data_IF_266907307744
#
_entry.id   IF_266907307744
#
_cell.length_a   1.000
_cell.length_b   1.000
_cell.length_c   1.000
_cell.angle_alpha   90.00
_cell.angle_beta   90.00
_cell.angle_gamma   90.00
#
_symmetry.space_group_name_H-M   'P 1'
#
loop_
_entity.id
_entity.type
_entity.pdbx_description
1 polymer ?
#
# COMPACT_ATOMS: atom_id res chain seq x y z
N UNK A 1 -11.65 39.00 -38.22
CA UNK A 1 -11.91 37.66 -39.21
C UNK A 1 -12.10 36.21 -38.78
N UNK A 2 -13.40 36.05 -38.47
CA UNK A 2 -13.91 34.94 -37.50
C UNK A 2 -13.35 34.05 -38.88
N UNK A 3 -12.62 32.95 -37.60
CA UNK A 3 -11.70 31.51 -38.48
C UNK A 3 -13.39 30.71 -37.79
N UNK A 4 -13.79 30.33 -39.55
CA UNK A 4 -15.21 29.11 -38.71
C UNK A 4 -14.14 27.76 -38.61
N UNK A 5 -13.85 27.55 -36.81
CA UNK A 5 -14.19 26.34 -36.69
C UNK A 5 -15.02 25.24 -37.16
N UNK A 6 -14.62 24.48 -37.55
CA UNK A 6 -15.53 23.07 -38.18
C UNK A 6 -15.53 22.49 -37.06
N UNK A 7 -16.37 22.77 -36.10
CA UNK A 7 -16.37 22.11 -34.58
C UNK A 7 -17.00 20.73 -34.96
N UNK A 8 -16.54 19.41 -34.78
CA UNK A 8 -16.43 18.42 -34.91
C UNK A 8 -17.75 17.93 -33.94
N UNK A 9 -18.31 17.22 -34.32
CA UNK A 9 -20.15 17.10 -33.68
C UNK A 9 -19.97 16.43 -32.86
N UNK A 10 -18.66 16.12 -31.77
CA UNK A 10 -18.26 16.04 -30.79
C UNK A 10 -17.86 16.91 -29.46
N UNK A 11 -18.12 17.97 -30.05
CA UNK A 11 -17.71 19.13 -29.68
C UNK A 11 -18.38 19.53 -29.18
N UNK A 12 -19.33 20.21 -29.81
CA UNK A 12 -20.90 20.40 -29.79
C UNK A 12 -21.68 19.68 -28.76
N UNK A 13 -21.44 18.43 -28.98
CA UNK A 13 -22.26 17.67 -27.64
C UNK A 13 -21.35 17.92 -26.60
N UNK A 14 -20.24 18.15 -26.19
CA UNK A 14 -19.93 18.37 -25.25
C UNK A 14 -20.12 19.71 -24.41
N UNK A 15 -20.48 20.97 -25.42
CA UNK A 15 -21.58 21.81 -25.72
C UNK A 15 -22.36 21.80 -24.55
N UNK A 16 -23.57 21.01 -25.45
CA UNK A 16 -24.89 20.54 -25.07
C UNK A 16 -24.48 20.23 -23.15
N UNK A 17 -24.13 19.50 -23.25
CA UNK A 17 -23.73 18.47 -22.06
C UNK A 17 -23.28 19.33 -20.76
N UNK A 18 -22.23 20.23 -21.16
CA UNK A 18 -22.06 21.51 -20.45
C UNK A 18 -22.94 22.31 -20.17
N UNK A 19 -23.81 22.67 -21.02
CA UNK A 19 -25.00 23.68 -20.87
C UNK A 19 -26.06 22.98 -19.97
N UNK A 20 -26.29 21.96 -19.94
CA UNK A 20 -27.08 21.05 -19.21
C UNK A 20 -26.81 20.78 -17.81
N UNK A 21 -25.36 20.63 -17.61
CA UNK A 21 -24.83 20.64 -16.24
C UNK A 21 -24.82 21.69 -15.29
N UNK A 22 -24.39 22.59 -16.28
CA UNK A 22 -23.41 23.79 -16.10
C UNK A 22 -21.63 23.86 -15.39
N UNK A 23 -21.51 22.72 -15.85
CA UNK A 23 -20.13 22.08 -15.17
C UNK A 23 -19.60 20.76 -15.97
N UNK A 24 -18.34 21.43 -16.93
CA UNK A 24 -17.43 20.37 -17.27
C UNK A 24 -16.06 20.14 -16.83
N UNK A 25 -15.68 18.93 -16.72
CA UNK A 25 -14.39 18.06 -16.34
C UNK A 25 -13.43 18.64 -17.07
N UNK A 26 -11.60 18.87 -16.94
CA UNK A 26 -10.62 19.08 -17.40
C UNK A 26 -10.43 17.48 -17.88
N UNK A 27 -10.95 16.06 -17.41
CA UNK A 27 -10.39 15.03 -17.98
C UNK A 27 -12.11 14.74 -19.35
N UNK A 28 -12.66 14.72 -19.59
CA UNK A 28 -14.05 15.08 -20.17
C UNK A 28 -13.90 15.59 -21.73
N UNK A 29 -12.88 17.22 -20.76
CA UNK A 29 -12.66 17.76 -22.49
C UNK A 29 -11.18 17.52 -22.87
N UNK A 30 -10.36 16.45 -22.18
CA UNK A 30 -8.93 15.94 -22.59
C UNK A 30 -9.41 14.70 -23.48
N UNK A 31 -10.36 13.87 -22.84
CA UNK A 31 -10.71 12.24 -23.73
C UNK A 31 -11.57 12.58 -24.56
N UNK A 32 -12.32 14.01 -24.66
CA UNK A 32 -12.25 14.28 -26.25
C UNK A 32 -11.75 15.09 -27.02
N UNK A 33 -10.98 15.65 -26.83
CA UNK A 33 -9.98 16.53 -27.72
C UNK A 33 -8.57 16.06 -28.03
N UNK A 34 -8.11 14.37 -27.32
CA UNK A 34 -7.05 13.91 -27.39
C UNK A 34 -6.89 12.99 -28.19
N UNK A 35 -8.39 13.05 -29.33
CA UNK A 35 -8.56 12.36 -30.81
C UNK A 35 -8.22 13.31 -31.68
N UNK A 36 -7.87 14.66 -31.23
CA UNK A 36 -7.52 15.67 -32.69
C UNK A 36 -6.61 16.07 -31.98
N UNK A 37 -5.32 16.32 -32.69
CA UNK A 37 -4.13 17.19 -33.14
C UNK A 37 -4.38 18.69 -32.73
N UNK A 38 -5.13 19.36 -31.67
CA UNK A 38 -5.30 20.48 -31.65
C UNK A 38 -3.76 21.17 -31.13
N UNK A 39 -3.27 22.50 -32.05
CA UNK A 39 -2.76 23.26 -31.11
C UNK A 39 -2.59 23.90 -29.23
N UNK A 40 -2.11 24.41 -28.87
CA UNK A 40 -2.08 25.32 -27.57
C UNK A 40 -3.45 26.65 -27.21
N UNK A 41 -2.92 26.80 -28.54
CA UNK A 41 -4.18 28.47 -28.85
C UNK A 41 -5.14 27.83 -29.37
N UNK A 42 -5.43 26.66 -30.26
CA UNK A 42 -7.20 26.60 -30.75
C UNK A 42 -7.54 25.29 -28.94
N UNK A 43 -6.94 24.96 -28.28
CA UNK A 43 -7.44 24.50 -26.99
C UNK A 43 -7.96 25.81 -25.86
N UNK A 44 -7.14 26.90 -25.90
CA UNK A 44 -7.42 28.26 -25.00
C UNK A 44 -8.62 28.68 -25.48
N UNK A 45 -8.85 29.26 -27.26
CA UNK A 45 -10.15 29.52 -27.91
C UNK A 45 -11.77 28.71 -27.16
N UNK A 46 -11.01 27.18 -27.08
CA UNK A 46 -12.21 26.33 -26.46
C UNK A 46 -12.63 26.74 -25.38
N UNK A 47 -11.49 26.59 -24.57
CA UNK A 47 -11.79 26.86 -22.99
C UNK A 47 -12.37 28.18 -22.98
N UNK A 48 -12.29 29.45 -23.41
CA UNK A 48 -12.64 30.71 -23.45
C UNK A 48 -14.25 30.53 -24.24
N UNK A 49 -14.58 29.40 -25.03
CA UNK A 49 -15.73 29.76 -25.86
C UNK A 49 -16.73 28.80 -24.63
N UNK A 50 -16.46 28.29 -23.83
CA UNK A 50 -16.82 27.62 -22.32
C UNK A 50 -17.25 28.42 -21.70
N UNK A 51 -16.19 29.59 -20.80
CA UNK A 51 -16.37 30.58 -20.32
C UNK A 51 -17.48 31.51 -21.12
N UNK A 52 -17.20 32.03 -22.39
CA UNK A 52 -18.68 32.94 -22.42
C UNK A 52 -19.68 32.03 -22.70
N UNK A 53 -19.92 31.04 -22.70
CA UNK A 53 -21.25 29.74 -22.74
C UNK A 53 -21.68 29.73 -21.10
N UNK A 54 -20.95 30.39 -20.27
CA UNK A 54 -21.25 30.15 -18.91
C UNK A 54 -21.04 28.93 -18.40
N UNK A 55 -20.43 27.87 -19.08
CA UNK A 55 -20.07 26.45 -18.15
C UNK A 55 -18.52 26.65 -17.52
N UNK A 56 -18.60 26.10 -16.55
CA UNK A 56 -17.77 26.09 -15.53
C UNK A 56 -16.71 25.31 -15.69
N UNK A 57 -15.20 25.29 -16.25
CA UNK A 57 -14.66 23.95 -16.53
C UNK A 57 -13.86 24.03 -14.89
N UNK A 58 -13.86 22.85 -14.49
CA UNK A 58 -13.53 22.50 -12.83
C UNK A 58 -12.68 20.94 -12.92
N UNK A 59 -11.47 21.36 -12.46
CA UNK A 59 -10.23 20.63 -12.38
C UNK A 59 -10.59 18.82 -12.53
N UNK A 60 -11.36 18.49 -11.31
CA UNK A 60 -12.48 17.40 -11.32
C UNK A 60 -14.05 17.36 -10.55
N UNK A 61 -14.72 16.53 -11.31
CA UNK A 61 -15.73 16.29 -10.62
C UNK A 61 -15.16 15.65 -8.88
N UNK A 62 -14.77 16.67 -8.13
CA UNK A 62 -15.39 15.19 -6.67
C UNK A 62 -15.04 13.92 -6.97
N UNK A 63 -14.53 13.29 -7.60
CA UNK A 63 -14.46 11.81 -6.98
C UNK A 63 -14.54 12.00 -5.98
N UNK A 64 -15.46 12.18 -4.82
CA UNK A 64 -15.37 11.58 -3.82
C UNK A 64 -14.44 10.54 -3.44
N UNK A 65 -13.12 10.22 -2.88
CA UNK A 65 -12.76 9.45 -2.75
C UNK A 65 -13.88 8.68 -1.46
N UNK A 66 -13.41 7.34 -1.66
CA UNK A 66 -14.31 6.76 -0.33
C UNK A 66 -13.99 6.49 0.74
N UNK A 67 -12.52 7.45 1.15
CA UNK A 67 -12.25 7.72 2.47
C UNK A 67 -12.63 9.02 2.77
N UNK A 68 -12.70 9.82 2.19
CA UNK A 68 -13.35 11.32 2.81
C UNK A 68 -14.97 10.97 3.65
N UNK A 69 -15.45 10.17 3.02
CA UNK A 69 -17.29 9.60 3.41
C UNK A 69 -16.96 8.77 4.83
N UNK A 70 -16.03 9.27 5.53
CA UNK A 70 -15.79 8.38 6.74
C UNK A 70 -15.47 9.29 7.51
N UNK A 71 -15.48 10.69 7.30
CA UNK A 71 -15.13 11.50 7.87
C UNK A 71 -16.03 13.01 7.42
N UNK A 72 -17.11 12.46 6.96
CA UNK A 72 -18.31 13.63 6.61
C UNK A 72 -19.21 14.06 7.88
N UNK A 73 -18.43 14.63 8.86
CA UNK A 73 -19.08 16.01 10.02
C UNK A 73 -18.05 17.10 9.85
N UNK A 74 -19.25 18.03 9.00
CA UNK A 74 -19.03 19.51 8.91
C UNK A 74 -17.86 20.07 9.64
N UNK A 75 -16.96 19.87 8.84
CA UNK A 75 -15.68 20.75 8.77
C UNK A 75 -15.75 22.26 8.48
N UNK A 76 -16.58 23.27 8.77
CA UNK A 76 -16.46 24.55 9.27
C UNK A 76 -16.20 25.16 9.98
N UNK A 77 -15.37 26.12 10.02
CA UNK A 77 -14.75 27.15 11.24
C UNK A 77 -14.41 27.44 12.39
N UNK A 78 -15.22 25.76 13.10
CA UNK A 78 -15.45 25.94 14.58
C UNK A 78 -14.19 25.02 14.62
N UNK A 79 -13.55 24.11 14.15
CA UNK A 79 -12.23 23.24 14.57
C UNK A 79 -11.19 24.05 14.83
N UNK A 80 -11.09 25.60 14.94
CA UNK A 80 -10.23 26.15 15.16
C UNK A 80 -10.26 26.20 17.00
N UNK A 81 -11.29 26.45 17.43
CA UNK A 81 -11.71 26.57 18.81
C UNK A 81 -11.93 25.47 19.69
N UNK A 82 -12.55 24.44 19.34
CA UNK A 82 -12.23 23.05 19.10
C UNK A 82 -11.10 22.69 19.61
N UNK A 83 -9.89 22.85 18.53
CA UNK A 83 -8.58 22.47 18.84
C UNK A 83 -7.69 22.88 20.21
N UNK A 84 -8.62 24.13 20.91
CA UNK A 84 -7.99 24.16 22.07
C UNK A 84 -8.67 23.38 23.26
N UNK A 85 -10.12 23.40 23.30
CA UNK A 85 -10.54 22.32 24.02
C UNK A 85 -10.45 21.59 24.56
N UNK A 86 -9.91 20.49 23.30
CA UNK A 86 -9.51 19.21 22.75
C UNK A 86 -7.76 19.10 23.34
N UNK A 87 -6.69 19.75 23.40
CA UNK A 87 -5.43 19.61 23.95
C UNK A 87 -5.57 19.92 25.33
N UNK A 88 -6.27 20.51 25.94
CA UNK A 88 -6.78 20.36 27.36
C UNK A 88 -7.58 18.86 27.56
N UNK A 89 -8.40 18.29 27.16
CA UNK A 89 -9.02 16.75 27.07
C UNK A 89 -8.09 16.15 27.14
N UNK A 90 -6.42 16.35 26.13
CA UNK A 90 -5.33 15.45 25.67
C UNK A 90 -4.87 15.12 27.29
N UNK A 91 -4.53 16.01 28.41
CA UNK A 91 -3.86 15.48 29.04
C UNK A 91 -4.11 15.01 30.57
N UNK A 92 -4.96 14.13 29.81
CA UNK A 92 -5.90 12.43 30.40
C UNK A 92 -5.49 11.34 29.95
N UNK A 93 -4.97 11.38 28.64
CA UNK A 93 -4.46 10.38 27.66
C UNK A 93 -3.47 9.74 28.35
N UNK A 94 -3.23 8.18 28.47
CA UNK A 94 -1.85 7.68 28.59
C UNK A 94 -0.75 7.93 27.51
N UNK A 95 -0.52 9.00 26.91
CA UNK A 95 0.32 9.74 26.38
C UNK A 95 2.03 9.70 26.97
N UNK A 96 2.76 9.01 26.47
CA UNK A 96 4.03 9.28 26.78
C UNK A 96 4.51 10.57 27.17
N UNK A 97 5.73 10.68 28.69
CA UNK A 97 5.54 12.08 28.99
C UNK A 97 6.17 12.96 27.92
N UNK A 98 7.22 12.90 26.81
CA UNK A 98 7.94 13.24 26.18
C UNK A 98 7.11 14.10 25.01
N UNK A 99 5.67 13.16 24.70
CA UNK A 99 4.63 13.75 23.38
C UNK A 99 4.07 14.88 24.93
N UNK A 100 3.74 14.63 26.14
CA UNK A 100 2.97 15.45 26.50
C UNK A 100 3.79 16.95 26.88
N UNK A 101 4.93 16.85 27.17
CA UNK A 101 6.25 17.85 26.46
C UNK A 101 5.62 18.95 25.38
N UNK A 102 6.16 17.96 24.26
CA UNK A 102 5.98 18.32 23.06
C UNK A 102 4.58 19.16 22.80
N UNK A 103 3.38 18.36 23.12
CA UNK A 103 2.20 19.11 22.69
C UNK A 103 1.86 20.32 23.77
N UNK A 104 2.53 20.41 24.79
CA UNK A 104 2.83 21.18 25.84
C UNK A 104 3.12 22.83 25.19
N UNK A 105 4.63 22.55 24.13
CA UNK A 105 5.35 23.64 23.63
C UNK A 105 4.36 23.73 22.93
N UNK A 106 3.82 23.31 21.68
CA UNK A 106 2.91 23.90 20.37
C UNK A 106 1.93 24.74 21.11
N UNK A 107 1.42 24.29 22.02
CA UNK A 107 0.38 25.29 22.83
C UNK A 107 0.42 26.49 23.43
N UNK A 108 2.24 26.94 23.22
CA UNK A 108 2.27 28.18 23.82
C UNK A 108 2.43 29.25 22.45
N UNK A 109 2.39 28.61 21.24
CA UNK A 109 2.38 29.47 20.04
C UNK A 109 1.21 29.97 19.68
N UNK A 110 0.79 31.12 19.75
CA UNK A 110 -0.25 31.81 19.30
C UNK A 110 -0.51 31.87 18.32
N UNK A 111 -1.75 32.05 18.13
CA UNK A 111 -2.81 31.50 16.35
C UNK A 111 -2.61 32.80 15.63
N UNK A 112 -2.82 32.83 14.28
CA UNK A 112 -2.36 34.00 13.60
C UNK A 112 -3.94 34.36 12.93
N UNK A 113 -4.06 35.44 13.12
CA UNK A 113 -4.84 36.57 12.55
C UNK A 113 -4.63 36.49 10.67
N UNK A 114 -5.75 36.18 10.08
CA UNK A 114 -5.56 36.24 8.48
C UNK A 114 -5.14 37.39 7.82
N UNK A 115 -4.97 38.53 8.30
CA UNK A 115 -3.70 39.39 7.91
C UNK A 115 -2.04 38.97 7.96
N UNK A 116 -2.22 38.13 9.31
CA UNK A 116 -0.41 37.99 9.48
C UNK A 116 -0.29 36.86 8.63
N UNK A 117 -1.61 36.21 8.25
CA UNK A 117 -1.34 34.59 7.28
C UNK A 117 -0.91 35.19 5.89
N UNK A 118 -1.69 35.92 5.40
CA UNK A 118 -1.33 37.13 4.19
C UNK A 118 -0.01 37.91 4.40
N UNK A 119 0.77 37.95 5.37
CA UNK A 119 1.66 39.14 5.72
C UNK A 119 3.02 37.91 5.35
N UNK A 120 2.88 36.88 6.11
CA UNK A 120 3.87 35.34 6.37
C UNK A 120 4.24 35.24 4.52
N UNK A 121 2.77 34.98 3.75
CA UNK A 121 2.63 34.16 2.84
C UNK A 121 3.04 35.03 1.68
N UNK A 122 3.23 36.28 1.78
CA UNK A 122 3.93 36.99 0.77
C UNK A 122 5.51 36.78 0.86
N UNK A 123 5.79 37.16 1.96
CA UNK A 123 7.13 36.93 2.81
C UNK A 123 7.97 35.60 2.03
N UNK A 124 6.98 33.80 2.53
CA UNK A 124 7.22 33.08 2.11
C UNK A 124 7.40 33.46 0.58
N UNK A 125 6.62 33.44 -0.62
CA UNK A 125 6.72 34.10 -1.76
C UNK A 125 8.14 34.54 -2.42
N UNK A 126 8.41 35.77 -1.44
CA UNK A 126 9.72 36.16 -1.54
C UNK A 126 10.53 35.32 -1.24
N UNK A 127 10.58 33.82 -0.81
CA UNK A 127 12.17 33.02 -0.19
C UNK A 127 12.58 33.28 1.10
N UNK A 128 11.53 33.78 2.10
CA UNK A 128 12.07 33.60 3.51
C UNK A 128 11.52 32.83 4.39
N UNK A 129 12.62 32.09 4.76
CA UNK A 129 12.18 30.56 5.12
C UNK A 129 11.96 30.96 6.96
N UNK A 130 12.19 31.85 7.37
CA UNK A 130 11.76 32.53 8.61
C UNK A 130 10.28 32.44 8.88
N UNK A 131 9.84 33.15 7.82
CA UNK A 131 8.40 33.51 7.55
C UNK A 131 7.85 31.93 6.84
N UNK A 132 8.25 31.01 6.63
CA UNK A 132 7.96 29.58 6.44
C UNK A 132 7.56 29.11 8.12
N UNK A 133 8.39 28.75 9.05
CA UNK A 133 8.88 28.31 9.89
C UNK A 133 7.70 28.89 11.13
N UNK A 134 7.40 29.90 10.58
CA UNK A 134 6.49 30.57 11.64
C UNK A 134 5.18 30.62 11.52
N UNK A 135 4.68 30.19 10.04
CA UNK A 135 3.48 29.82 9.33
C UNK A 135 3.05 28.30 9.48
N UNK A 136 4.83 27.60 9.87
CA UNK A 136 4.52 25.97 10.19
C UNK A 136 4.10 26.03 11.57
N UNK A 137 4.71 26.53 12.56
CA UNK A 137 4.64 26.62 14.04
C UNK A 137 3.26 26.99 14.59
N UNK A 138 2.61 28.02 14.25
CA UNK A 138 1.23 28.20 14.29
C UNK A 138 0.40 27.52 14.09
N UNK A 139 0.63 26.69 13.41
CA UNK A 139 -0.49 25.59 12.62
C UNK A 139 -0.15 24.14 13.06
N UNK A 140 1.07 24.01 13.80
CA UNK A 140 1.01 22.63 14.36
C UNK A 140 -0.18 21.90 15.11
N UNK A 141 -1.04 22.32 16.57
CA UNK A 141 -1.95 22.60 16.82
C UNK A 141 -3.17 21.90 15.74
N UNK A 142 -3.67 22.48 14.69
CA UNK A 142 -4.14 21.85 13.74
C UNK A 142 -4.04 20.41 13.36
N UNK A 143 -2.67 20.41 13.15
CA UNK A 143 -2.16 18.78 13.06
C UNK A 143 -2.94 17.93 13.81
N UNK A 144 -2.29 18.28 15.08
CA UNK A 144 -2.65 17.75 16.48
C UNK A 144 -4.63 17.47 16.39
N UNK A 145 -5.15 18.04 16.02
CA UNK A 145 -6.60 17.79 16.00
C UNK A 145 -7.08 16.96 14.87
N UNK A 146 -6.50 17.01 14.03
CA UNK A 146 -6.64 15.84 12.93
C UNK A 146 -6.24 15.10 13.06
N UNK A 147 -5.21 14.35 13.34
CA UNK A 147 -4.47 13.50 13.48
C UNK A 147 -5.05 12.13 14.63
N UNK A 148 -6.01 13.16 15.90
CA UNK A 148 -6.74 12.85 17.04
C UNK A 148 -7.67 11.20 16.43
N UNK A 149 -8.28 12.28 15.13
CA UNK A 149 -9.52 11.65 14.50
C UNK A 149 -8.70 10.25 14.09
N UNK A 150 -7.61 10.38 13.50
CA UNK A 150 -7.23 9.33 13.10
C UNK A 150 -6.10 8.07 14.01
N UNK A 151 -6.54 8.38 15.06
CA UNK A 151 -5.95 7.65 15.99
C UNK A 151 -6.80 5.80 16.58
N UNK A 152 -5.81 5.02 16.63
CA UNK A 152 -6.01 3.58 16.30
C UNK A 152 -6.55 2.78 15.02
N UNK A 153 -5.73 3.58 14.30
CA UNK A 153 -6.17 2.68 12.62
C UNK A 153 -4.64 2.37 12.27
N UNK A 154 -3.94 1.66 13.03
CA UNK A 154 -2.59 0.81 12.56
C UNK A 154 -1.47 1.78 12.87
N UNK A 155 -1.40 3.02 12.78
CA UNK A 155 -0.28 3.56 13.22
C UNK A 155 -0.31 4.57 14.84
N UNK A 156 0.64 4.48 15.53
CA UNK A 156 0.83 5.78 16.47
C UNK A 156 0.32 6.89 16.67
N UNK A 157 -0.07 7.54 17.49
CA UNK A 157 -0.31 9.21 17.05
C UNK A 157 0.47 9.71 17.35
N UNK A 158 1.89 9.61 17.27
CA UNK A 158 3.18 10.18 17.17
C UNK A 158 3.24 10.43 15.52
N UNK A 159 3.18 9.17 14.73
CA UNK A 159 3.79 8.81 13.77
C UNK A 159 2.61 9.85 12.79
N UNK A 160 0.89 9.52 12.99
CA UNK A 160 0.22 10.31 12.37
C UNK A 160 0.76 12.15 12.33
N UNK A 161 0.85 12.60 13.74
CA UNK A 161 1.42 14.04 14.00
C UNK A 161 2.58 14.03 12.80
N UNK A 162 3.65 13.06 12.72
CA UNK A 162 4.68 13.46 11.83
C UNK A 162 4.19 13.35 10.57
N UNK A 163 3.36 12.44 9.92
CA UNK A 163 2.70 12.47 8.50
C UNK A 163 2.10 13.95 8.03
N UNK A 164 1.14 14.02 9.22
CA UNK A 164 0.34 15.48 9.04
C UNK A 164 1.26 16.74 8.90
N UNK A 165 2.23 16.81 9.68
CA UNK A 165 3.38 17.73 9.32
C UNK A 165 3.71 17.73 8.05
N UNK A 166 4.38 16.60 7.20
CA UNK A 166 4.90 16.55 6.52
C UNK A 166 3.32 17.52 5.33
N UNK A 167 2.60 17.01 5.40
CA UNK A 167 1.31 17.23 4.59
C UNK A 167 1.18 18.88 5.11
N UNK A 168 1.58 19.44 6.24
CA UNK A 168 1.49 20.73 6.45
C UNK A 168 2.07 21.54 6.19
N UNK A 169 3.79 21.31 5.71
CA UNK A 169 4.75 22.00 5.05
C UNK A 169 4.25 22.22 3.14
N UNK A 170 4.06 20.84 2.89
CA UNK A 170 3.28 20.99 1.44
C UNK A 170 2.23 22.00 1.25
N UNK A 171 1.60 22.00 2.46
CA UNK A 171 0.66 22.80 2.06
C UNK A 171 1.00 24.71 2.38
N UNK A 172 1.94 24.50 3.18
CA UNK A 172 2.87 26.30 3.28
C UNK A 172 3.51 26.63 1.85
N UNK A 173 3.97 25.68 1.69
CA UNK A 173 5.18 25.65 0.16
C UNK A 173 3.91 26.14 -0.85
N UNK A 174 2.47 25.71 -1.07
CA UNK A 174 1.82 25.72 -1.88
C UNK A 174 0.84 26.40 -2.02
N UNK A 175 0.80 27.47 -0.58
CA UNK A 175 -0.35 28.40 -0.43
C UNK A 175 -0.57 29.39 -1.37
N UNK A 176 -1.85 29.91 -1.79
CA UNK A 176 -1.57 30.80 -2.36
C UNK A 176 -3.05 31.75 -1.76
N UNK A 177 -2.56 32.70 -1.00
CA UNK A 177 -3.53 34.11 -0.20
C UNK A 177 -3.94 34.59 -0.75
N UNK A 178 -3.57 34.83 -2.38
CA UNK A 178 -4.82 35.38 -3.52
C UNK A 178 -5.98 35.06 -3.56
N UNK A 179 -6.37 34.05 -3.59
CA UNK A 179 -7.74 33.39 -3.73
C UNK A 179 -8.71 33.15 -2.37
N UNK A 180 -7.80 33.76 -1.24
CA UNK A 180 -8.86 35.00 -0.25
C UNK A 180 -9.39 33.69 1.03
N UNK A 181 -9.01 32.82 0.73
CA UNK A 181 -9.32 31.31 1.56
C UNK A 181 -8.50 31.81 2.58
N UNK A 182 -9.09 31.12 4.13
CA UNK A 182 -8.06 30.67 5.10
C UNK A 182 -7.15 29.87 5.06
N UNK A 183 -6.10 29.95 5.80
CA UNK A 183 -4.62 29.04 5.02
C UNK A 183 -5.31 27.46 6.12
N UNK A 184 -5.98 27.80 6.79
CA UNK A 184 -6.29 26.33 7.83
C UNK A 184 -7.09 25.53 7.00
N UNK A 185 -8.29 26.10 5.91
CA UNK A 185 -9.05 25.39 5.16
C UNK A 185 -8.18 24.02 3.76
N UNK A 186 -7.17 25.50 3.39
CA UNK A 186 -6.56 24.49 2.36
C UNK A 186 -5.61 23.51 2.97
N UNK A 187 -4.57 23.96 4.65
CA UNK A 187 -3.90 23.14 5.22
C UNK A 187 -4.67 21.92 5.69
N UNK A 188 -6.08 21.58 5.46
CA UNK A 188 -6.97 20.35 6.13
C UNK A 188 -6.82 19.51 5.25
N UNK A 189 -7.12 19.85 4.37
CA UNK A 189 -6.91 19.06 3.02
C UNK A 189 -5.20 18.26 2.68
N UNK A 190 -4.43 18.55 3.08
CA UNK A 190 -2.82 18.44 2.80
C UNK A 190 -2.16 17.64 3.75
N UNK A 191 -3.06 18.08 4.96
CA UNK A 191 -2.38 17.10 6.47
C UNK A 191 -3.10 16.08 6.49
N UNK A 192 -4.92 16.19 5.98
CA UNK A 192 -5.51 14.38 5.91
C UNK A 192 -5.42 13.71 4.50
N UNK A 193 -5.00 13.97 3.84
CA UNK A 193 -4.36 13.38 2.58
C UNK A 193 -2.79 12.80 2.94
N UNK A 194 -2.29 13.44 3.32
CA UNK A 194 -1.02 13.16 4.05
C UNK A 194 -0.76 12.18 5.19
N UNK A 195 -2.13 12.05 5.92
CA UNK A 195 -2.54 11.28 7.36
C UNK A 195 -3.16 9.81 6.57
N UNK A 196 -3.97 10.17 5.58
CA UNK A 196 -4.77 9.18 5.04
C UNK A 196 -3.63 8.29 3.98
N UNK A 197 -3.17 8.78 3.54
CA UNK A 197 -2.26 8.22 2.67
C UNK A 197 -1.12 7.50 3.39
N UNK A 198 -0.13 7.91 4.36
CA UNK A 198 0.60 7.04 5.65
C UNK A 198 -0.10 6.41 5.75
N UNK A 199 -1.29 6.17 6.68
CA UNK A 199 -2.12 4.71 6.98
C UNK A 199 -2.21 3.38 6.08
N UNK A 200 -2.66 4.06 4.81
CA UNK A 200 -2.95 3.40 3.65
C UNK A 200 -1.56 2.25 3.48
N UNK A 201 0.00 3.69 3.66
CA UNK A 201 1.24 2.59 3.40
C UNK A 201 1.79 2.06 4.54
N UNK A 202 1.80 2.42 5.68
CA UNK A 202 2.30 2.08 6.92
C UNK A 202 1.44 1.49 7.70
N UNK A 203 -0.11 1.54 7.86
CA UNK A 203 -1.06 1.26 9.46
C UNK A 203 -1.22 -0.68 9.31
N UNK A 204 -0.50 -0.90 8.09
CA UNK A 204 -0.44 -2.89 8.35
C UNK A 204 1.11 -3.55 7.98
N UNK A 205 0.79 -4.84 8.85
CA UNK A 205 2.22 -5.52 9.24
C UNK A 205 2.53 -6.10 7.51
N UNK A 206 1.72 -6.25 7.27
CA UNK A 206 1.49 -6.47 5.67
C UNK A 206 1.35 -5.78 4.78
N UNK A 207 1.99 -5.17 4.17
CA UNK A 207 1.92 -3.89 3.60
C UNK A 207 0.49 -4.10 2.19
N UNK A 208 -0.57 -3.42 1.53
CA UNK A 208 -1.47 -3.49 0.68
C UNK A 208 -1.52 -2.33 0.06
N UNK A 209 -1.55 -2.38 -1.53
CA UNK A 209 -1.47 -1.21 -2.59
C UNK A 209 -2.31 -0.20 -2.17
N UNK A 210 -2.38 1.17 -2.27
CA UNK A 210 -3.50 1.92 -1.61
C UNK A 210 -4.76 2.09 -1.81
N UNK A 211 -5.28 1.27 -3.66
CA UNK A 211 -5.98 1.15 -4.23
C UNK A 211 -6.59 0.08 -3.60
N UNK A 212 -6.41 -0.74 -3.60
CA UNK A 212 -6.72 -1.85 -2.65
C UNK A 212 -7.51 -1.50 -1.29
N UNK A 213 -6.68 -0.41 -0.59
CA UNK A 213 -7.02 -0.23 0.79
C UNK A 213 -8.70 0.39 0.33
N UNK A 214 -8.41 1.34 -0.39
CA UNK A 214 -9.76 2.07 -1.04
C UNK A 214 -10.97 1.25 -0.96
N UNK A 215 -10.60 0.12 -1.79
CA UNK A 215 -11.80 -0.81 -2.06
C UNK A 215 -12.09 -1.92 -0.82
N UNK A 216 -11.15 -1.89 -0.65
CA UNK A 216 -11.80 -2.25 1.36
C UNK A 216 -12.89 -1.77 1.95
N UNK A 217 -12.07 -0.26 1.91
CA UNK A 217 -13.13 0.39 2.23
C UNK A 217 -14.42 0.68 2.20
N UNK A 218 -14.25 0.76 0.66
CA UNK A 218 -15.69 1.29 -0.22
C UNK A 218 -16.38 -0.26 0.27
N UNK A 219 -15.88 -1.23 0.37
CA UNK A 219 -16.91 -2.95 0.68
C UNK A 219 -17.02 -2.79 2.40
N UNK A 220 -16.25 -2.20 3.15
CA UNK A 220 -16.82 -2.22 4.36
C UNK A 220 -18.54 -0.69 4.47
N UNK A 221 -18.02 -0.03 4.16
CA UNK A 221 -18.80 1.02 3.87
C UNK A 221 -19.98 0.37 3.54
N UNK A 222 -20.07 -0.02 2.16
CA UNK A 222 -21.27 -0.42 1.19
C UNK A 222 -21.90 -1.78 2.06
N UNK A 223 -21.25 -2.81 2.95
CA UNK A 223 -21.72 -3.75 3.56
C UNK A 223 -22.91 -3.20 4.86
N UNK A 224 -21.83 -1.99 5.51
CA UNK A 224 -22.65 -1.39 6.46
C UNK A 224 -23.76 -0.53 6.61
N UNK A 225 -23.65 -0.29 4.96
CA UNK A 225 -24.93 0.57 4.36
C UNK A 225 -26.42 -0.30 3.97
N UNK A 226 -26.08 -1.59 3.51
CA UNK A 226 -26.94 -2.37 3.25
C UNK A 226 -27.43 -3.44 4.39
N UNK A 227 -26.50 -3.57 5.54
CA UNK A 227 -26.86 -4.19 6.96
C UNK A 227 -27.85 -3.48 7.57
N UNK A 228 -27.79 -1.88 7.22
CA UNK A 228 -29.11 -0.98 7.74
C UNK A 228 -30.16 -0.87 6.97
N UNK A 229 -30.06 -1.29 5.48
CA UNK A 229 -31.15 -1.64 4.77
C UNK A 229 -31.80 -2.33 4.78
N UNK A 230 -31.53 -3.73 5.01
CA UNK A 230 -31.75 -5.20 4.63
C UNK A 230 -32.23 -5.23 6.12
N UNK A 231 -31.78 -4.93 7.66
CA UNK A 231 -31.38 -5.56 8.71
C UNK A 231 -30.95 -6.93 9.04
N UNK A 232 -30.11 -7.41 7.75
CA UNK A 232 -29.53 -8.63 8.02
C UNK A 232 -28.26 -7.97 7.17
N UNK A 233 -26.87 -9.07 7.39
CA UNK A 233 -26.05 -9.18 6.57
C UNK A 233 -26.08 -9.45 5.54
N UNK A 234 -25.29 -8.71 4.22
CA UNK A 234 -25.41 -8.46 2.73
C UNK A 234 -25.13 -10.10 2.70
N UNK A 235 -25.56 -10.46 1.47
CA UNK A 235 -24.83 -11.57 0.73
C UNK A 235 -23.58 -11.17 -0.51
N UNK A 236 -22.82 -11.73 -0.58
CA UNK A 236 -21.52 -11.28 -1.83
C UNK A 236 -22.46 -10.68 -3.03
N UNK A 237 -23.50 -11.48 -3.26
CA UNK A 237 -23.98 -10.85 -4.93
C UNK A 237 -24.79 -9.73 -4.42
N UNK A 238 -25.29 -9.37 -3.27
CA UNK A 238 -25.53 -7.95 -2.82
C UNK A 238 -24.63 -6.70 -2.93
N UNK A 239 -23.54 -7.11 -2.49
CA UNK A 239 -22.45 -6.22 -1.99
C UNK A 239 -21.76 -5.95 -3.43
N UNK A 240 -21.81 -7.43 -4.19
CA UNK A 240 -20.73 -7.07 -5.38
C UNK A 240 -21.72 -6.35 -6.77
N UNK A 241 -23.46 -6.33 -6.69
CA UNK A 241 -23.71 -5.86 -7.79
C UNK A 241 -23.92 -4.01 -7.21
N UNK A 242 -23.88 -3.61 -5.88
CA UNK A 242 -23.74 -2.36 -5.27
C UNK A 242 -22.67 -1.59 -5.57
N UNK A 243 -21.36 -2.07 -5.35
CA UNK A 243 -20.25 -1.58 -5.59
C UNK A 243 -19.71 -1.97 -7.20
N UNK A 244 -20.31 -2.66 -7.74
CA UNK A 244 -20.53 -3.06 -9.45
C UNK A 244 -18.91 -4.21 -9.71
N UNK A 245 -18.83 -4.96 -8.59
CA UNK A 245 -17.77 -5.63 -9.30
C UNK A 245 -18.44 -7.54 -9.17
N UNK A 246 -17.78 -8.10 -9.41
CA UNK A 246 -18.01 -9.79 -9.47
C UNK A 246 -18.37 -10.17 -8.30
N UNK A 247 -18.59 -11.12 -7.87
CA UNK A 247 -18.91 -11.75 -6.33
C UNK A 247 -17.65 -12.20 -5.99
N UNK A 248 -16.28 -12.96 -6.93
CA UNK A 248 -15.39 -13.75 -7.12
C UNK A 248 -14.53 -12.96 -6.46
N UNK A 249 -14.39 -11.79 -6.82
CA UNK A 249 -13.84 -10.27 -6.67
C UNK A 249 -13.90 -9.94 -5.15
N UNK A 250 -15.08 -9.81 -4.71
CA UNK A 250 -15.25 -9.39 -3.21
C UNK A 250 -15.42 -10.17 -2.64
N UNK A 251 -15.06 -12.20 -2.82
CA UNK A 251 -14.57 -12.73 -2.31
C UNK A 251 -13.13 -12.64 -1.58
N UNK A 252 -12.47 -12.70 -3.06
CA UNK A 252 -11.12 -12.23 -3.05
C UNK A 252 -10.40 -11.23 -1.94
N UNK A 253 -10.96 -10.23 -2.17
CA UNK A 253 -10.83 -8.87 -0.97
C UNK A 253 -11.21 -9.16 0.02
N UNK A 254 -11.99 -10.14 0.76
CA UNK A 254 -13.17 -10.17 2.22
C UNK A 254 -11.60 -11.21 2.69
N UNK A 255 -10.79 -12.11 1.81
CA UNK A 255 -9.66 -12.91 1.97
C UNK A 255 -8.79 -11.91 2.33
N UNK A 256 -8.08 -10.84 1.58
CA UNK A 256 -7.38 -10.29 2.17
C UNK A 256 -7.10 -8.49 3.17
N UNK A 257 -8.30 -8.76 3.63
CA UNK A 257 -8.88 -7.26 4.40
C UNK A 257 -8.18 -7.73 6.10
N UNK A 258 -8.87 -9.23 6.47
CA UNK A 258 -8.18 -9.48 8.20
C UNK A 258 -6.64 -8.88 8.23
N UNK A 259 -6.36 -8.25 9.47
CA UNK A 259 -4.84 -8.39 10.02
C UNK A 259 -4.12 -9.32 10.90
N UNK A 260 -3.49 -10.29 10.29
CA UNK A 260 -2.35 -10.93 10.98
C UNK A 260 -2.38 -10.54 12.71
N UNK A 261 -2.94 -11.74 13.13
CA UNK A 261 -3.01 -11.95 14.61
C UNK A 261 -1.13 -12.14 15.09
N UNK A 262 -1.28 -12.10 16.19
CA UNK A 262 -0.18 -11.85 17.35
C UNK A 262 0.07 -13.02 17.45
N UNK A 263 1.22 -13.99 17.43
CA UNK A 263 2.23 -15.46 18.44
C UNK A 263 2.32 -14.88 19.70
N UNK A 264 2.05 -13.61 20.22
CA UNK A 264 1.58 -13.26 22.09
C UNK A 264 0.29 -13.44 22.38
N UNK A 265 -0.31 -14.19 21.73
CA UNK A 265 -2.23 -13.46 21.62
C UNK A 265 -2.03 -15.07 22.92
N UNK A 266 -2.65 -14.66 23.95
CA UNK A 266 -2.55 -15.54 25.12
C UNK A 266 -4.29 -16.49 24.84
N UNK A 267 -3.76 -17.43 25.11
CA UNK A 267 -4.91 -18.23 24.91
C UNK A 267 -5.25 -19.47 25.76
N UNK A 268 -6.41 -19.86 26.53
CA UNK A 268 -7.30 -19.66 27.71
C UNK A 268 -7.26 -18.88 29.00
N UNK A 269 -7.51 -19.44 29.97
CA UNK A 269 -7.70 -18.33 31.25
C UNK A 269 -6.15 -18.33 32.34
N UNK A 270 -5.42 -19.11 31.96
CA UNK A 270 -4.47 -19.61 32.73
C UNK A 270 -3.45 -18.64 32.45
N UNK A 271 -3.42 -17.65 31.43
CA UNK A 271 -2.25 -16.42 30.95
C UNK A 271 -1.02 -17.33 30.37
N UNK A 272 -0.87 -18.44 30.94
CA UNK A 272 0.48 -19.11 30.70
C UNK A 272 0.82 -19.77 28.83
N UNK A 273 -0.18 -20.05 28.19
CA UNK A 273 -0.47 -19.95 27.12
C UNK A 273 -0.15 -19.16 25.35
N UNK A 274 0.45 -19.16 25.15
CA UNK A 274 0.13 -18.41 23.74
C UNK A 274 0.27 -19.03 22.59
N UNK A 275 -0.18 -18.01 21.27
CA UNK A 275 -0.40 -18.97 19.98
C UNK A 275 0.37 -19.35 19.34
N UNK A 276 1.66 -19.00 19.75
CA UNK A 276 3.06 -19.72 19.21
C UNK A 276 2.90 -20.73 19.88
N UNK A 277 2.71 -21.50 21.05
CA UNK A 277 3.22 -22.75 21.39
C UNK A 277 2.49 -23.94 20.49
N UNK A 278 1.24 -23.58 19.93
CA UNK A 278 0.49 -24.12 18.91
C UNK A 278 0.42 -24.28 17.46
N UNK A 279 1.54 -23.76 17.23
CA UNK A 279 1.94 -23.59 15.87
C UNK A 279 3.29 -24.71 15.64
N UNK A 280 2.42 -25.79 15.09
CA UNK A 280 3.61 -26.76 14.52
C UNK A 280 5.05 -26.05 13.50
N UNK A 281 6.29 -26.79 14.19
CA UNK A 281 7.17 -26.58 12.80
C UNK A 281 6.83 -27.28 11.72
N UNK A 282 6.32 -27.22 10.93
CA UNK A 282 6.12 -28.20 9.10
C UNK A 282 7.91 -27.93 9.01
N UNK A 283 8.66 -27.68 9.08
CA UNK A 283 10.07 -28.20 8.53
C UNK A 283 10.93 -28.75 9.55
N UNK A 284 10.84 -29.10 10.55
CA UNK A 284 11.25 -30.25 11.57
C UNK A 284 11.10 -31.26 10.99
N UNK A 285 12.06 -32.40 10.99
CA UNK A 285 12.14 -33.45 10.12
C UNK A 285 12.19 -34.79 11.11
N UNK A 286 10.81 -35.32 10.93
CA UNK A 286 10.13 -36.19 12.08
C UNK A 286 11.42 -37.01 12.39
N UNK A 287 11.28 -37.80 13.55
CA UNK A 287 12.29 -38.98 14.05
C UNK A 287 12.05 -40.01 13.34
N UNK A 288 11.08 -40.38 12.73
CA UNK A 288 11.21 -41.80 11.69
C UNK A 288 11.35 -40.97 10.38
N UNK A 289 11.47 -40.29 9.99
CA UNK A 289 11.75 -39.86 8.79
C UNK A 289 13.26 -39.34 8.70
N UNK A 290 13.83 -38.89 9.79
CA UNK A 290 15.35 -38.48 9.81
C UNK A 290 16.11 -40.11 9.95
N UNK A 291 15.21 -41.09 10.44
CA UNK A 291 15.73 -42.72 10.48
C UNK A 291 15.76 -43.07 9.38
N UNK A 292 14.49 -42.84 8.23
CA UNK A 292 14.35 -43.45 7.14
C UNK A 292 15.13 -42.86 6.02
N UNK A 293 15.66 -42.12 6.19
CA UNK A 293 16.79 -41.04 5.33
C UNK A 293 17.90 -41.44 5.73
N UNK A 294 18.77 -41.73 6.84
CA UNK A 294 19.87 -42.23 7.42
C UNK A 294 19.92 -44.10 6.69
N UNK A 295 19.08 -44.61 6.87
CA UNK A 295 18.67 -45.73 5.83
C UNK A 295 19.00 -45.71 5.06
N UNK A 296 18.56 -44.83 4.02
CA UNK A 296 18.48 -44.83 2.58
C UNK A 296 20.06 -44.26 1.91
N UNK A 297 20.41 -43.36 2.66
CA UNK A 297 21.94 -42.98 2.93
C UNK A 297 23.01 -44.08 2.89
N UNK A 298 22.95 -44.95 3.91
CA UNK A 298 23.54 -46.14 4.27
C UNK A 298 23.21 -47.63 2.39
N UNK A 299 22.16 -47.10 2.37
CA UNK A 299 22.13 -48.09 1.06
C UNK A 299 22.17 -47.67 -0.04
N UNK A 300 22.57 -46.35 -0.40
CA UNK A 300 22.74 -45.48 -1.21
C UNK A 300 24.56 -45.85 -1.23
N UNK A 301 24.98 -46.22 -0.35
CA UNK A 301 26.48 -45.89 -0.61
C UNK A 301 27.05 -47.13 -0.42
N UNK A 302 25.95 -48.26 0.10
CA UNK A 302 26.55 -49.66 -0.12
C UNK A 302 26.35 -50.11 -1.98
N UNK A 303 25.42 -49.72 -2.76
CA UNK A 303 24.80 -49.69 -3.89
C UNK A 303 26.09 -48.67 -4.35
N UNK A 304 26.75 -47.60 -3.84
CA UNK A 304 27.90 -46.77 -5.10
C UNK A 304 29.25 -47.77 -4.56
N UNK A 305 29.46 -48.39 -3.40
CA UNK A 305 30.72 -49.48 -3.02
C UNK A 305 30.65 -50.53 -4.16
N UNK A 306 29.77 -51.02 -4.95
CA UNK A 306 29.87 -51.50 -5.96
C UNK A 306 30.67 -51.35 -7.21
N UNK A 307 30.53 -50.05 -7.76
CA UNK A 307 30.96 -49.38 -8.44
C UNK A 307 32.23 -49.37 -8.23
N UNK A 308 33.36 -48.69 -9.34
CA UNK A 308 35.15 -48.37 -9.13
C UNK A 308 34.96 -47.15 -8.63
N UNK A 309 36.31 -47.00 -8.08
CA UNK A 309 36.28 -46.01 -7.10
C UNK A 309 35.87 -44.54 -7.63
N UNK A 310 36.64 -44.61 -9.15
CA UNK A 310 36.74 -43.46 -9.67
C UNK A 310 35.15 -42.92 -10.29
N UNK A 311 34.36 -44.14 -10.50
CA UNK A 311 33.01 -43.91 -10.91
C UNK A 311 32.00 -43.79 -9.81
N UNK A 312 32.09 -44.06 -8.36
CA UNK A 312 31.69 -43.61 -6.92
C UNK A 312 32.19 -42.09 -6.98
N UNK A 313 33.11 -41.94 -6.89
CA UNK A 313 33.57 -39.87 -6.81
C UNK A 313 32.88 -38.84 -7.46
N UNK A 314 33.06 -39.40 -9.06
CA UNK A 314 32.09 -38.67 -9.49
C UNK A 314 30.65 -38.52 -9.50
N UNK A 315 30.13 -39.67 -9.06
CA UNK A 315 28.39 -39.80 -8.82
C UNK A 315 28.01 -38.74 -7.51
N UNK A 316 29.24 -39.07 -6.34
CA UNK A 316 28.68 -38.46 -5.08
C UNK A 316 29.36 -36.89 -5.31
N UNK A 317 30.24 -36.23 -6.26
CA UNK A 317 30.12 -35.15 -6.42
C UNK A 317 29.12 -34.88 -7.58
N UNK A 318 28.94 -35.22 -8.17
CA UNK A 318 28.22 -34.68 -9.36
C UNK A 318 26.68 -34.75 -8.62
N UNK A 319 26.59 -35.56 -7.97
CA UNK A 319 24.70 -35.37 -6.93
C UNK A 319 24.64 -34.69 -5.51
N UNK A 320 26.10 -34.36 -5.08
CA UNK A 320 26.22 -33.71 -3.92
C UNK A 320 25.96 -34.50 -2.79
N UNK A 321 26.41 -36.12 -3.18
CA UNK A 321 26.09 -36.77 -1.78
C UNK A 321 26.74 -37.04 -0.64
N UNK A 322 28.05 -36.15 -1.17
CA UNK A 322 28.44 -36.19 0.42
C UNK A 322 28.62 -34.32 0.74
N UNK A 323 28.57 -33.92 0.20
CA UNK A 323 28.46 -32.18 1.12
C UNK A 323 27.16 -31.42 0.51
N UNK A 324 26.26 -32.44 -0.08
CA UNK A 324 25.02 -31.32 -0.47
C UNK A 324 24.77 -30.53 -1.56
N UNK A 325 26.11 -30.48 -2.07
CA UNK A 325 26.07 -29.37 -3.31
C UNK A 325 26.70 -29.88 -4.58
N UNK A 326 25.51 -30.26 -5.29
CA UNK A 326 25.67 -30.81 -6.79
C UNK A 326 26.29 -29.94 -8.03
N UNK A 327 27.38 -30.45 -8.25
CA UNK A 327 27.94 -29.83 -9.24
C UNK A 327 27.92 -30.28 -10.67
N UNK A 328 28.57 -29.13 -11.51
CA UNK A 328 28.56 -29.29 -13.25
C UNK A 328 29.57 -30.71 -13.42
N UNK A 329 29.30 -31.07 -14.67
CA UNK A 329 30.06 -31.77 -15.55
C UNK A 329 31.46 -31.34 -15.81
N UNK A 330 31.34 -29.83 -16.06
CA UNK A 330 32.48 -29.13 -16.12
C UNK A 330 33.48 -29.19 -14.59
N UNK A 331 32.89 -28.50 -13.73
CA UNK A 331 33.59 -28.73 -12.32
C UNK A 331 34.24 -29.79 -11.96
N UNK A 332 33.17 -31.10 -11.95
CA UNK A 332 33.35 -32.06 -12.12
C UNK A 332 34.74 -32.73 -12.76
N UNK A 333 34.92 -32.52 -14.06
CA UNK A 333 35.86 -32.52 -15.12
C UNK A 333 37.45 -32.01 -15.25
N UNK A 334 37.36 -31.17 -14.28
CA UNK A 334 38.31 -29.64 -13.86
C UNK A 334 38.74 -30.56 -12.28
N UNK A 335 37.81 -30.92 -11.46
CA UNK A 335 38.20 -31.59 -10.25
C UNK A 335 39.39 -32.79 -10.89
N UNK A 336 38.61 -33.79 -11.49
CA UNK A 336 39.13 -35.61 -12.21
C UNK A 336 40.68 -34.85 -13.34
N UNK A 337 40.63 -33.70 -13.70
CA UNK A 337 41.89 -33.51 -14.63
C UNK A 337 41.04 -34.06 -15.97
N UNK A 338 39.88 -34.16 -16.43
CA UNK A 338 39.27 -34.69 -17.71
C UNK A 338 38.12 -33.55 -18.48
N UNK A 339 38.22 -34.05 -19.50
CA UNK A 339 37.11 -33.42 -20.69
C UNK A 339 35.31 -33.80 -20.17
N UNK A 340 35.04 -32.89 -20.31
CA UNK A 340 33.17 -32.54 -19.96
C UNK A 340 32.81 -33.89 -20.27
N UNK A 341 32.89 -33.97 -21.58
CA UNK A 341 32.24 -35.68 -22.09
C UNK A 341 32.85 -36.70 -21.51
N UNK A 342 34.51 -36.99 -21.23
CA UNK A 342 34.51 -38.03 -20.58
C UNK A 342 33.69 -38.12 -18.96
N UNK A 343 33.38 -37.23 -18.23
CA UNK A 343 32.62 -37.03 -17.07
C UNK A 343 31.62 -37.49 -17.55
N UNK A 344 30.79 -37.13 -18.56
CA UNK A 344 29.55 -37.91 -18.84
C UNK A 344 29.22 -39.51 -19.59
N UNK A 345 30.28 -40.04 -19.64
CA UNK A 345 30.44 -41.18 -20.24
C UNK A 345 30.59 -42.27 -19.03
N UNK A 346 31.77 -41.48 -17.90
CA UNK A 346 31.67 -42.32 -16.50
C UNK A 346 30.47 -42.11 -16.07
N UNK A 347 29.50 -40.85 -16.33
CA UNK A 347 28.45 -41.04 -15.29
C UNK A 347 27.48 -41.98 -15.75
N UNK A 348 27.04 -41.92 -17.18
CA UNK A 348 26.23 -42.58 -18.54
C UNK A 348 26.76 -44.36 -18.12
N UNK A 349 27.41 -44.57 -17.58
CA UNK A 349 28.36 -46.09 -17.63
C UNK A 349 28.15 -46.64 -15.95
N UNK A 350 28.36 -45.89 -14.79
CA UNK A 350 27.96 -46.00 -13.71
C UNK A 350 26.32 -46.06 -13.37
N UNK A 351 25.77 -45.39 -13.91
CA UNK A 351 23.80 -45.12 -13.49
C UNK A 351 23.87 -46.34 -14.35
N UNK A 352 23.97 -46.81 -15.76
CA UNK A 352 23.65 -48.28 -16.70
C UNK A 352 24.20 -49.15 -15.25
N UNK A 353 24.88 -49.25 -14.87
CA UNK A 353 25.39 -50.34 -13.58
C UNK A 353 24.78 -50.77 -12.39
N UNK A 354 24.53 -49.32 -11.97
CA UNK A 354 23.37 -49.14 -10.59
C UNK A 354 21.79 -49.63 -10.95
N UNK A 355 21.25 -49.22 -12.75
CA UNK A 355 20.44 -49.44 -12.64
C UNK A 355 19.73 -51.46 -12.92
N UNK A 356 20.60 -52.18 -13.28
CA UNK A 356 20.44 -53.36 -13.38
C UNK A 356 20.03 -54.38 -11.78
N UNK A 357 18.86 -54.77 -12.03
CA UNK A 357 18.00 -55.13 -11.24
C UNK A 357 18.79 -55.48 -10.21
N UNK A 358 19.64 -56.39 -9.56
CA UNK A 358 20.18 -57.02 -8.96
C UNK A 358 20.33 -55.65 -7.77
N UNK A 359 20.93 -54.63 -8.18
CA UNK A 359 21.05 -53.05 -7.28
C UNK A 359 20.06 -52.64 -7.48
N UNK A 360 19.30 -52.25 -8.43
CA UNK A 360 18.05 -51.52 -7.86
C UNK A 360 16.73 -51.79 -7.15
N UNK A 361 16.86 -52.97 -7.04
CA UNK A 361 15.90 -53.45 -5.98
C UNK A 361 15.88 -52.87 -4.87
N UNK A 362 17.28 -53.09 -4.40
CA UNK A 362 17.24 -52.40 -2.66
C UNK A 362 16.99 -50.84 -2.57
N UNK A 363 17.04 -50.69 -3.28
CA UNK A 363 16.07 -48.84 -3.29
C UNK A 363 15.28 -48.61 -4.15
N UNK A 364 14.40 -49.80 -4.63
CA UNK A 364 13.34 -49.35 -5.10
C UNK A 364 11.75 -48.90 -4.36
N UNK A 365 12.22 -49.28 -2.95
CA UNK A 365 11.31 -49.31 -1.82
C UNK A 365 11.12 -48.14 -1.46
N UNK A 366 12.26 -46.85 -1.88
CA UNK A 366 12.27 -45.56 -1.33
C UNK A 366 11.70 -44.69 -2.52
N UNK A 367 11.63 -45.69 -3.98
CA UNK A 367 10.85 -44.74 -4.73
C UNK A 367 9.57 -44.68 -5.15
N UNK A 368 8.86 -43.75 -4.06
CA UNK A 368 6.87 -43.63 -4.60
C UNK A 368 6.36 -43.29 -5.67
#
# INVERSE_FOLDING_TARGET
MAVELKTSGRLQKLIEEGKRTGVLTYDQINDTLSHEDLNAEQVDDILQTFADEGIRVVEKVKEVTPFDDLVEDELGTKDIEVAEVELAEMEGMPLDDSIRMWLREIGKTPLLTMAQEISLAKRIEAGDEDAKAVLTEANLRLVVSIAKRYSGRGMSFPDLIQEGNIGLIRAVEKFDYRKGYKFSTYATWWIRQAITRAIADQGRTIRIPVHMVETINRLIKTSSQLLQDLGREPTLDEIAREIGITPDRVSEIIRIAPEPLSLETPIGEEEDSHLADFIEDQEAISPPEAASNMILREKIEESLNKLTPREKDVLKMRFGLDDGYSRTLEEVGRHFKVTRERIRQIEAKALKKLRHPSRSKKLRDYIE
#
